data_IF_706730454222
#
_entry.id   IF_706730454222
#
_cell.length_a   1.000
_cell.length_b   1.000
_cell.length_c   1.000
_cell.angle_alpha   90.00
_cell.angle_beta   90.00
_cell.angle_gamma   90.00
#
_symmetry.space_group_name_H-M   'P 1'
#
loop_
_entity.id
_entity.type
_entity.pdbx_description
1 polymer ?
#
# COMPACT_ATOMS: atom_id res chain seq x y z
N UNK A 1 -28.47 -23.01 -6.26
CA UNK A 1 -27.34 -22.53 -7.37
C UNK A 1 -26.19 -21.10 -6.06
N UNK A 2 -25.20 -21.17 -6.11
CA UNK A 2 -24.70 -20.32 -4.96
C UNK A 2 -24.90 -18.61 -5.61
N UNK A 3 -24.51 -18.13 -5.08
CA UNK A 3 -25.03 -16.72 -5.15
C UNK A 3 -23.45 -15.96 -5.98
N UNK A 4 -23.35 -15.71 -7.09
CA UNK A 4 -22.07 -15.03 -7.62
C UNK A 4 -21.85 -14.16 -6.72
N UNK A 5 -20.25 -14.13 -5.91
CA UNK A 5 -19.80 -13.10 -5.51
C UNK A 5 -19.75 -12.15 -6.59
N UNK A 6 -19.55 -10.77 -6.23
CA UNK A 6 -19.05 -9.72 -6.91
C UNK A 6 -18.22 -8.68 -5.98
N UNK A 7 -17.49 -8.01 -6.46
CA UNK A 7 -16.60 -7.39 -6.02
C UNK A 7 -16.56 -6.09 -6.63
N UNK A 8 -16.71 -4.72 -5.86
CA UNK A 8 -16.45 -3.68 -6.18
C UNK A 8 -14.90 -3.31 -5.17
N UNK A 9 -13.91 -2.51 -6.69
CA UNK A 9 -12.96 -2.22 -5.97
C UNK A 9 -12.51 -0.96 -6.29
N UNK A 10 -12.69 0.43 -5.14
CA UNK A 10 -12.23 1.81 -5.55
C UNK A 10 -10.89 1.34 -5.39
N UNK A 11 -9.71 2.50 -6.38
CA UNK A 11 -8.20 2.45 -6.47
C UNK A 11 -8.01 1.12 -6.82
N UNK A 12 -8.76 0.27 -7.89
CA UNK A 12 -7.87 -1.03 -8.25
C UNK A 12 -6.59 -0.85 -9.41
N UNK A 13 -6.16 0.38 -9.81
CA UNK A 13 -4.75 0.43 -10.15
C UNK A 13 -3.64 1.01 -9.29
N UNK A 14 -4.02 0.96 -8.00
CA UNK A 14 -3.80 0.86 -7.22
C UNK A 14 -2.39 -0.67 -6.71
N UNK A 15 -1.24 -0.56 -5.63
CA UNK A 15 -0.65 -1.74 -5.23
C UNK A 15 -2.11 -2.21 -4.70
N UNK A 16 -2.23 -2.19 -3.82
CA UNK A 16 -3.21 -3.33 -3.26
C UNK A 16 -4.42 -3.79 -4.21
N UNK A 17 -5.09 -2.70 -5.04
CA UNK A 17 -6.26 -2.68 -5.96
C UNK A 17 -5.81 -3.83 -6.63
N UNK A 18 -4.65 -3.73 -6.87
CA UNK A 18 -4.66 -4.43 -8.64
C UNK A 18 -3.92 -6.05 -8.06
N UNK A 19 -3.59 -6.30 -7.05
CA UNK A 19 -3.17 -7.27 -6.11
C UNK A 19 -4.83 -8.15 -5.60
N UNK A 20 -5.27 -7.71 -5.18
CA UNK A 20 -6.68 -7.60 -4.42
C UNK A 20 -7.31 -8.42 -5.92
N UNK A 21 -7.30 -7.19 -6.80
CA UNK A 21 -8.15 -7.92 -8.22
C UNK A 21 -8.01 -9.47 -8.66
N UNK A 22 -6.49 -9.66 -8.88
CA UNK A 22 -5.75 -11.18 -8.96
C UNK A 22 -6.14 -11.81 -8.06
N UNK A 23 -6.19 -11.78 -6.69
CA UNK A 23 -7.14 -12.54 -5.97
C UNK A 23 -8.51 -13.13 -5.82
N UNK A 24 -9.10 -12.17 -6.22
CA UNK A 24 -10.61 -12.16 -6.06
C UNK A 24 -11.07 -13.18 -7.68
N UNK A 25 -10.26 -12.79 -8.51
CA UNK A 25 -10.17 -13.45 -10.09
C UNK A 25 -10.32 -14.73 -9.46
N UNK A 26 -9.23 -15.22 -8.87
CA UNK A 26 -8.54 -16.44 -8.86
C UNK A 26 -9.76 -16.92 -7.74
N UNK A 27 -10.15 -17.07 -6.99
CA UNK A 27 -11.71 -17.01 -5.70
C UNK A 27 -12.69 -17.14 -7.00
N UNK A 28 -12.77 -16.68 -8.20
CA UNK A 28 -14.23 -16.71 -9.06
C UNK A 28 -15.17 -15.67 -8.38
N UNK A 29 -14.96 -14.71 -8.71
CA UNK A 29 -15.60 -13.18 -8.08
C UNK A 29 -15.55 -12.86 -9.44
N UNK A 30 -16.88 -12.09 -9.80
CA UNK A 30 -16.74 -11.04 -10.70
C UNK A 30 -16.43 -9.40 -9.99
N UNK A 31 -15.25 -9.27 -10.33
CA UNK A 31 -14.36 -8.27 -10.29
C UNK A 31 -14.75 -6.60 -11.23
N UNK A 32 -15.49 -5.79 -10.31
CA UNK A 32 -15.78 -4.39 -11.05
C UNK A 32 -14.53 -3.65 -10.30
N UNK A 33 -13.88 -3.01 -10.99
CA UNK A 33 -12.86 -1.40 -10.66
C UNK A 33 -13.58 -0.43 -10.32
N UNK A 34 -13.55 0.45 -9.75
CA UNK A 34 -13.49 2.07 -10.29
C UNK A 34 -12.14 2.66 -10.64
N UNK A 35 -12.22 3.41 -11.57
CA UNK A 35 -10.89 4.42 -12.08
C UNK A 35 -11.62 5.97 -12.53
N UNK A 36 -10.68 6.92 -11.84
CA UNK A 36 -10.42 7.93 -12.43
C UNK A 36 -10.54 8.47 -14.06
N UNK A 37 -10.88 9.24 -14.81
CA UNK A 37 -10.89 10.02 -15.78
C UNK A 37 -9.54 10.84 -15.77
N UNK A 38 -8.70 10.39 -16.60
CA UNK A 38 -7.34 10.83 -16.72
C UNK A 38 -6.73 10.94 -18.76
N UNK A 39 -6.26 11.69 -18.66
CA UNK A 39 -5.37 11.98 -20.04
C UNK A 39 -4.04 10.74 -20.15
N UNK A 40 -3.90 10.16 -19.06
CA UNK A 40 -2.59 9.64 -19.22
C UNK A 40 -3.31 8.12 -19.01
N UNK A 41 -2.84 7.40 -19.03
CA UNK A 41 -3.22 5.57 -19.09
C UNK A 41 -2.12 5.65 -17.61
N UNK A 42 -2.98 4.92 -16.79
CA UNK A 42 -2.07 4.66 -15.07
C UNK A 42 -2.39 3.03 -15.04
N UNK A 43 -3.37 2.42 -15.89
CA UNK A 43 -3.44 1.27 -15.82
C UNK A 43 -2.58 -0.35 -15.85
N UNK A 44 -1.12 0.21 -15.69
CA UNK A 44 -0.01 -0.82 -16.07
C UNK A 44 -0.15 -1.89 -15.45
N UNK A 45 -0.56 -1.48 -13.64
CA UNK A 45 -0.90 -2.38 -12.53
C UNK A 45 -1.86 -3.79 -13.22
N UNK A 46 -2.87 -3.36 -13.86
CA UNK A 46 -4.17 -3.86 -13.96
C UNK A 46 -4.34 -4.70 -15.68
N UNK A 47 -3.53 -3.97 -16.62
CA UNK A 47 -3.29 -4.45 -18.15
C UNK A 47 -3.68 -5.99 -18.66
N UNK A 48 -2.83 -6.59 -17.05
CA UNK A 48 -2.57 -8.22 -17.60
C UNK A 48 -4.32 -9.13 -17.37
N UNK A 49 -5.02 -7.84 -16.91
CA UNK A 49 -6.50 -8.74 -16.32
C UNK A 49 -7.18 -8.12 -17.48
N UNK A 50 -6.74 -6.56 -18.43
CA UNK A 50 -7.94 -6.40 -19.50
C UNK A 50 -8.47 -7.62 -20.24
N UNK A 51 -9.76 -7.75 -20.70
CA UNK A 51 -10.02 -8.59 -21.83
C UNK A 51 -10.74 -10.24 -21.14
N UNK A 52 -10.93 -10.35 -19.51
CA UNK A 52 -10.83 -11.52 -18.67
C UNK A 52 -12.26 -11.38 -19.14
N UNK A 53 -13.34 -12.14 -18.72
CA UNK A 53 -15.10 -11.98 -19.10
C UNK A 53 -15.54 -11.56 -17.89
N UNK A 54 -14.77 -11.82 -16.18
CA UNK A 54 -14.97 -11.25 -15.11
C UNK A 54 -14.75 -10.90 -14.74
N UNK A 55 -13.58 -9.40 -15.52
CA UNK A 55 -12.95 -8.16 -15.08
C UNK A 55 -13.44 -7.09 -15.84
N UNK A 56 -13.83 -5.90 -14.85
CA UNK A 56 -14.85 -4.92 -15.56
C UNK A 56 -14.18 -3.33 -14.96
N UNK A 57 -14.16 -2.40 -15.94
CA UNK A 57 -13.47 -0.92 -15.11
C UNK A 57 -14.23 0.01 -15.24
N UNK A 58 -15.03 0.61 -14.38
CA UNK A 58 -15.93 2.20 -14.36
C UNK A 58 -15.40 2.92 -14.15
N UNK A 59 -15.72 4.01 -14.73
CA UNK A 59 -15.57 5.80 -14.03
C UNK A 59 -16.31 6.20 -13.08
N UNK A 60 -15.56 6.58 -11.82
CA UNK A 60 -15.86 7.19 -10.59
C UNK A 60 -14.98 7.87 -9.76
N UNK A 61 -15.18 8.79 -8.94
CA UNK A 61 -14.16 9.04 -8.15
C UNK A 61 -14.42 9.41 -7.02
N UNK A 62 -13.95 9.34 -5.63
CA UNK A 62 -14.31 9.53 -4.64
C UNK A 62 -14.90 11.32 -4.28
N UNK A 63 -14.67 11.92 -4.66
CA UNK A 63 -14.77 13.39 -4.96
C UNK A 63 -16.14 13.50 -5.29
N UNK A 64 -16.89 12.49 -6.15
CA UNK A 64 -18.04 12.54 -7.17
C UNK A 64 -19.25 11.46 -6.37
N UNK A 65 -20.11 11.94 -5.47
CA UNK A 65 -21.24 11.11 -5.16
C UNK A 65 -21.83 10.53 -6.14
N UNK A 66 -22.61 11.56 -7.31
CA UNK A 66 -23.24 10.43 -8.96
C UNK A 66 -22.62 9.54 -9.12
N UNK A 67 -21.00 9.77 -9.31
CA UNK A 67 -20.13 8.44 -10.06
C UNK A 67 -20.66 7.69 -9.39
N UNK A 68 -20.26 7.54 -8.21
CA UNK A 68 -20.37 6.20 -7.48
C UNK A 68 -21.83 5.44 -6.78
N UNK A 69 -23.05 6.58 -6.81
CA UNK A 69 -23.95 5.95 -7.14
C UNK A 69 -24.37 5.02 -8.13
N UNK A 70 -24.43 5.53 -9.43
CA UNK A 70 -23.87 5.02 -10.27
C UNK A 70 -23.97 3.98 -10.44
N UNK A 71 -22.22 3.85 -10.49
CA UNK A 71 -21.48 2.57 -10.41
C UNK A 71 -22.45 1.44 -9.14
N UNK A 72 -22.63 1.36 -7.99
CA UNK A 72 -22.89 1.11 -7.42
C UNK A 72 -24.55 0.24 -7.95
N UNK A 73 -25.13 1.16 -8.35
CA UNK A 73 -26.84 0.69 -8.68
C UNK A 73 -26.65 -0.14 -10.05
N UNK A 74 -25.02 0.18 -10.50
CA UNK A 74 -25.21 -0.71 -11.94
C UNK A 74 -24.67 -2.21 -11.78
N UNK A 75 -23.63 -2.20 -10.64
CA UNK A 75 -22.82 -3.46 -10.52
C UNK A 75 -23.54 -4.17 -9.12
N UNK A 76 -24.19 -3.63 -8.26
CA UNK A 76 -24.98 -4.05 -7.29
C UNK A 76 -23.90 -5.21 -6.39
N UNK A 77 -22.80 -4.51 -6.06
CA UNK A 77 -22.01 -5.92 -5.47
C UNK A 77 -22.22 -6.37 -4.26
N UNK A 78 -21.89 -7.66 -3.68
CA UNK A 78 -22.21 -8.53 -2.48
C UNK A 78 -21.29 -7.42 -1.58
N UNK A 79 -19.63 -7.30 -1.93
CA UNK A 79 -18.51 -6.78 -1.64
C UNK A 79 -17.93 -5.85 -2.18
N UNK A 80 -17.74 -4.56 -1.24
CA UNK A 80 -16.71 -3.59 -1.57
C UNK A 80 -15.77 -2.78 -0.86
N UNK A 81 -14.30 -2.93 -1.39
CA UNK A 81 -13.18 -2.61 -1.06
C UNK A 81 -12.80 -1.11 -1.51
N UNK A 82 -13.25 -0.38 -0.39
CA UNK A 82 -12.36 1.18 -0.33
C UNK A 82 -11.14 0.73 -0.11
N UNK A 83 -9.97 1.55 -1.17
CA UNK A 83 -8.70 0.91 -1.19
C UNK A 83 -8.77 2.44 -2.00
N UNK A 84 -9.52 3.49 -2.48
CA UNK A 84 -9.06 4.53 -2.94
C UNK A 84 -8.63 5.59 -2.09
N UNK A 85 -7.77 6.41 -1.88
CA UNK A 85 -6.90 7.40 -1.08
C UNK A 85 -6.31 8.33 -1.97
N UNK A 86 -6.27 9.62 -1.70
CA UNK A 86 -4.52 10.01 -1.32
C UNK A 86 -3.50 9.96 -0.32
N UNK A 87 -2.92 8.76 -0.61
CA UNK A 87 -2.02 7.97 0.50
C UNK A 87 -0.73 8.19 0.55
N UNK A 88 -0.17 9.47 0.07
CA UNK A 88 0.92 10.69 0.41
C UNK A 88 1.00 10.61 1.26
N UNK A 89 1.23 10.81 2.34
CA UNK A 89 1.49 11.62 4.21
C UNK A 89 2.16 13.53 3.45
N UNK A 90 2.87 13.29 2.80
CA UNK A 90 3.72 14.66 2.79
C UNK A 90 2.72 15.61 1.43
N UNK A 91 2.40 14.57 0.60
CA UNK A 91 1.17 15.68 0.44
C UNK A 91 0.17 16.13 0.93
N UNK A 92 -0.11 15.59 1.57
CA UNK A 92 -1.37 15.80 2.34
C UNK A 92 -0.95 17.30 3.42
N UNK A 93 0.04 17.51 3.56
CA UNK A 93 0.42 19.31 3.95
C UNK A 93 0.11 19.79 3.17
N UNK A 94 0.57 19.51 1.90
CA UNK A 94 0.16 20.64 0.59
C UNK A 94 -0.70 21.21 0.37
N UNK A 95 -1.69 19.74 0.22
CA UNK A 95 -3.35 19.79 -0.20
C UNK A 95 -4.25 19.01 0.99
N UNK A 96 -4.15 19.87 1.92
CA UNK A 96 -5.25 18.87 2.94
C UNK A 96 -6.71 18.86 2.92
N UNK A 97 -7.52 19.95 2.08
CA UNK A 97 -8.61 19.98 1.71
C UNK A 97 -8.82 18.70 0.74
N UNK A 98 -8.15 18.60 -0.76
CA UNK A 98 -8.44 17.70 -1.22
C UNK A 98 -8.10 16.28 -0.61
N UNK A 99 -7.11 16.33 0.35
CA UNK A 99 -7.04 15.43 0.99
C UNK A 99 -8.34 14.41 2.27
N UNK A 100 -8.61 15.37 2.97
CA UNK A 100 -10.43 15.87 3.77
C UNK A 100 -11.22 14.86 2.83
N UNK A 101 -11.45 15.51 1.53
CA UNK A 101 -12.73 15.35 0.73
C UNK A 101 -12.10 13.84 0.29
N UNK A 102 -10.78 13.62 0.05
CA UNK A 102 -11.31 11.94 -0.64
C UNK A 102 -11.06 11.16 0.40
N UNK A 103 -10.08 11.29 1.23
CA UNK A 103 -10.02 10.25 2.78
C UNK A 103 -11.23 10.27 3.46
N UNK A 104 -11.82 11.34 3.80
CA UNK A 104 -12.76 10.85 4.84
C UNK A 104 -14.43 11.40 3.70
N UNK A 105 -14.45 11.96 3.66
CA UNK A 105 -15.55 12.44 2.93
C UNK A 105 -16.15 11.58 1.60
N UNK A 106 -15.12 11.16 0.84
CA UNK A 106 -15.25 9.80 0.25
C UNK A 106 -15.22 8.90 0.70
N UNK A 107 -15.41 7.95 1.90
CA UNK A 107 -15.57 7.02 2.63
C UNK A 107 -16.99 7.00 3.09
N UNK A 108 -17.78 8.62 3.12
CA UNK A 108 -19.17 8.72 3.69
C UNK A 108 -19.62 8.54 2.40
N UNK A 109 -19.85 8.61 1.38
CA UNK A 109 -19.90 8.87 -0.41
C UNK A 109 -20.17 6.97 -0.55
N UNK A 110 -19.15 6.66 -0.03
CA UNK A 110 -19.18 5.08 -0.49
C UNK A 110 -20.53 4.59 0.47
N UNK A 111 -20.78 4.62 1.62
CA UNK A 111 -21.34 4.26 2.89
C UNK A 111 -22.76 4.40 2.20
N UNK A 112 -22.97 5.81 1.97
CA UNK A 112 -24.02 6.29 1.92
C UNK A 112 -24.26 5.94 -0.11
N UNK A 113 -23.95 5.54 -0.53
CA UNK A 113 -24.09 4.71 -2.40
C UNK A 113 -24.31 3.03 -1.50
N UNK A 114 -23.94 2.57 -0.92
CA UNK A 114 -24.28 1.17 -0.07
C UNK A 114 -25.78 1.79 -0.01
N UNK A 115 -26.05 2.40 1.27
CA UNK A 115 -27.42 2.83 1.46
C UNK A 115 -28.52 3.37 1.25
N UNK A 116 -28.19 4.11 -0.10
CA UNK A 116 -29.36 4.33 -1.17
C UNK A 116 -29.52 3.47 -2.31
N UNK A 117 -28.99 2.65 -2.38
CA UNK A 117 -29.06 1.66 -3.61
C UNK A 117 -29.54 0.38 -3.20
N UNK A 118 -30.04 0.30 -1.61
CA UNK A 118 -30.64 -0.43 -1.07
C UNK A 118 -29.51 -1.96 -0.75
N UNK A 119 -28.72 -1.42 -0.51
CA UNK A 119 -27.78 -2.62 -0.20
C UNK A 119 -26.89 -3.22 0.96
N UNK A 120 -27.42 -2.57 2.02
CA UNK A 120 -27.25 -2.36 3.54
C UNK A 120 -27.61 -3.75 3.85
N UNK A 121 -28.32 -5.15 3.67
CA UNK A 121 -28.62 -5.80 4.72
C UNK A 121 -27.72 -7.64 3.89
N UNK A 122 -27.02 -6.87 2.13
CA UNK A 122 -26.54 -7.35 1.22
C UNK A 122 -25.25 -7.65 1.45
N UNK A 123 -24.74 -6.07 0.72
CA UNK A 123 -22.98 -5.60 0.83
C UNK A 123 -22.16 -5.62 1.70
N UNK A 124 -21.48 -6.30 1.97
CA UNK A 124 -20.37 -6.20 2.53
C UNK A 124 -19.03 -5.11 2.97
N UNK A 125 -18.12 -3.74 3.46
CA UNK A 125 -17.41 -3.28 3.09
C UNK A 125 -16.09 -3.27 3.58
N UNK A 126 -15.54 -3.36 2.91
CA UNK A 126 -13.74 -3.34 3.56
C UNK A 126 -13.60 -1.84 3.57
N UNK A 127 -12.68 -1.25 4.28
CA UNK A 127 -12.04 0.40 4.26
C UNK A 127 -10.93 -0.17 5.03
N UNK A 128 -9.84 0.36 4.00
CA UNK A 128 -8.63 0.70 4.17
C UNK A 128 -8.06 1.91 4.64
N UNK A 129 -8.04 1.81 6.35
CA UNK A 129 -7.76 2.88 6.96
C UNK A 129 -6.00 2.56 6.96
N UNK A 130 -5.19 3.22 8.08
CA UNK A 130 -3.81 3.12 8.20
C UNK A 130 -3.30 3.11 9.83
N UNK A 131 -2.45 2.24 9.68
CA UNK A 131 -1.39 2.80 10.93
C UNK A 131 -1.32 4.26 11.41
N UNK A 132 -1.02 5.19 10.42
CA UNK A 132 -0.45 6.49 10.65
C UNK A 132 -2.11 7.16 11.80
N UNK A 133 -2.97 6.69 12.25
CA UNK A 133 -4.25 6.85 12.90
C UNK A 133 -3.36 6.96 14.18
N UNK A 134 -2.43 6.33 14.95
CA UNK A 134 -1.63 6.09 15.93
C UNK A 134 -0.78 7.55 16.16
N UNK A 135 -0.46 7.80 14.80
CA UNK A 135 0.28 9.08 14.97
C UNK A 135 1.40 9.43 16.27
N UNK A 136 1.40 10.16 17.36
CA UNK A 136 2.25 10.25 18.44
C UNK A 136 1.62 8.79 19.01
N UNK A 137 2.34 7.79 19.23
CA UNK A 137 1.98 6.83 20.08
C UNK A 137 2.11 7.14 21.44
N UNK A 138 0.90 5.99 21.95
CA UNK A 138 1.02 6.19 23.17
C UNK A 138 1.55 4.96 24.01
N UNK A 139 1.32 4.26 23.08
CA UNK A 139 1.95 2.36 23.50
C UNK A 139 2.37 1.70 22.72
N UNK A 140 3.61 1.23 22.34
CA UNK A 140 4.05 -0.27 22.06
C UNK A 140 4.10 -1.64 21.90
N UNK A 141 3.40 -2.93 20.95
CA UNK A 141 2.97 -2.64 20.01
C UNK A 141 2.20 -2.02 19.74
N UNK A 142 0.70 -1.59 18.52
CA UNK A 142 -0.27 -0.53 18.67
C UNK A 142 -1.21 -2.01 18.11
N UNK A 143 -1.84 -1.95 19.04
CA UNK A 143 -3.71 -2.70 18.17
C UNK A 143 -4.78 -2.43 18.04
N UNK A 144 -5.95 -2.52 17.80
CA UNK A 144 -7.35 -2.04 17.88
C UNK A 144 -7.68 -1.35 19.28
N UNK A 145 -7.31 -1.23 20.08
CA UNK A 145 -7.66 -0.30 21.45
C UNK A 145 -6.83 0.41 21.88
N UNK A 146 -5.97 0.50 20.81
CA UNK A 146 -4.37 1.58 21.27
C UNK A 146 -5.09 3.22 20.67
N UNK A 147 -5.86 4.15 21.66
CA UNK A 147 -5.88 5.38 21.65
C UNK A 147 -5.08 5.91 19.87
N UNK A 148 -5.75 6.39 19.42
CA UNK A 148 -5.28 7.23 17.78
C UNK A 148 -5.00 8.87 18.03
N UNK A 149 -3.77 8.91 18.06
CA UNK A 149 -3.82 10.44 18.06
C UNK A 149 -2.41 10.87 16.46
N UNK A 150 -3.70 10.67 15.65
CA UNK A 150 -3.15 11.40 14.38
C UNK A 150 -2.42 12.74 14.04
N UNK A 151 -1.08 12.17 12.97
CA UNK A 151 -0.03 13.46 13.41
C UNK A 151 0.49 13.84 12.17
N UNK A 152 -0.66 13.78 11.42
CA UNK A 152 -0.74 14.78 9.76
C UNK A 152 -2.36 15.25 9.30
N UNK A 153 -2.34 15.96 8.19
CA UNK A 153 -3.68 15.90 7.62
C UNK A 153 -4.56 14.68 7.24
N UNK A 154 -3.49 13.97 7.02
CA UNK A 154 -4.04 12.37 5.73
C UNK A 154 -4.26 11.48 7.08
N UNK A 155 -3.63 11.57 8.23
CA UNK A 155 -4.06 10.95 9.61
C UNK A 155 -5.29 11.05 10.01
N UNK A 156 -5.34 12.90 10.09
CA UNK A 156 -7.23 12.91 10.55
C UNK A 156 -8.11 12.57 9.33
N UNK A 157 -7.70 12.62 8.10
CA UNK A 157 -8.76 12.08 7.44
C UNK A 157 -9.27 11.05 7.06
N UNK A 158 -8.30 10.19 7.78
CA UNK A 158 -8.67 8.41 8.01
C UNK A 158 -8.68 8.30 8.95
N UNK A 159 -8.84 8.92 9.98
CA UNK A 159 -9.73 8.84 11.04
C UNK A 159 -11.29 8.90 10.98
N UNK A 160 -11.68 10.35 10.23
CA UNK A 160 -12.91 10.49 9.80
C UNK A 160 -13.19 8.88 9.58
N UNK A 161 -12.78 8.67 8.74
CA UNK A 161 -13.14 7.41 7.85
C UNK A 161 -13.23 6.26 8.51
N UNK A 162 -12.07 5.84 9.46
CA UNK A 162 -12.31 5.04 10.22
C UNK A 162 -13.20 4.98 11.33
N UNK A 163 -14.16 5.84 11.77
CA UNK A 163 -15.09 6.50 13.02
C UNK A 163 -15.98 6.41 12.16
N UNK A 164 -16.50 6.78 10.86
CA UNK A 164 -17.97 6.57 10.23
C UNK A 164 -18.22 5.24 9.66
N UNK A 165 -17.22 4.79 9.38
CA UNK A 165 -17.29 3.25 9.28
C UNK A 165 -17.54 2.54 10.60
N UNK A 166 -17.10 2.60 11.53
CA UNK A 166 -17.84 2.20 13.09
C UNK A 166 -19.39 2.48 13.14
N UNK A 167 -19.33 4.05 13.16
CA UNK A 167 -20.93 4.78 13.39
C UNK A 167 -22.15 3.94 12.10
N UNK A 168 -21.44 3.48 10.92
CA UNK A 168 -22.24 2.84 10.15
C UNK A 168 -22.69 1.48 10.54
N UNK A 169 -21.75 0.89 11.04
CA UNK A 169 -21.89 -0.13 11.55
C UNK A 169 -23.10 -0.61 12.44
N UNK A 170 -22.92 0.42 13.88
CA UNK A 170 -23.80 0.62 14.75
C UNK A 170 -25.11 1.14 14.73
N UNK A 171 -25.04 2.65 13.66
CA UNK A 171 -26.43 3.12 13.51
C UNK A 171 -27.04 2.15 12.54
N UNK A 172 -26.86 1.85 11.65
CA UNK A 172 -27.72 1.19 10.30
C UNK A 172 -27.47 -0.75 10.08
N UNK A 173 -26.46 -1.24 10.84
CA UNK A 173 -26.94 -2.75 11.13
C UNK A 173 -25.79 -3.59 9.96
N UNK A 174 -24.96 -2.36 9.63
CA UNK A 174 -23.95 -2.35 8.21
C UNK A 174 -22.97 -3.26 8.36
N UNK A 175 -22.84 -4.32 7.32
CA UNK A 175 -21.29 -5.04 7.63
C UNK A 175 -20.25 -4.61 6.99
N UNK A 176 -20.00 -3.63 7.60
CA UNK A 176 -18.36 -2.54 7.61
C UNK A 176 -17.66 -3.06 8.48
N UNK A 177 -16.32 -2.56 8.06
CA UNK A 177 -15.23 -3.24 8.79
C UNK A 177 -14.08 -2.08 8.50
N UNK A 178 -13.21 -2.20 9.01
CA UNK A 178 -11.54 -1.33 8.72
C UNK A 178 -10.84 -2.14 9.23
N UNK A 179 -9.58 -2.21 7.94
CA UNK A 179 -8.33 -3.00 8.65
C UNK A 179 -7.55 -1.49 8.67
N UNK A 180 -6.79 -1.65 9.93
CA UNK A 180 -5.56 -0.47 10.23
C UNK A 180 -4.58 -1.08 9.59
N UNK A 181 -4.09 -0.72 8.73
CA UNK A 181 -2.73 -1.51 7.97
C UNK A 181 -1.66 -0.74 8.19
N UNK A 182 -0.77 -1.33 8.47
CA UNK A 182 0.89 -1.26 8.77
C UNK A 182 1.37 -1.17 7.26
N UNK A 183 2.82 -0.39 7.23
CA UNK A 183 3.39 -0.11 5.85
C UNK A 183 3.21 -2.21 5.32
N UNK A 184 2.71 -1.81 3.55
CA UNK A 184 3.16 -2.88 2.90
C UNK A 184 3.51 -2.42 1.90
N UNK A 185 4.39 -3.07 1.46
CA UNK A 185 4.95 -2.65 0.40
C UNK A 185 5.20 -3.74 -0.95
N UNK A 186 5.92 -3.27 -2.18
CA UNK A 186 6.04 -4.63 -3.41
C UNK A 186 6.90 -3.94 -4.21
N UNK A 187 7.01 -4.71 -5.30
CA UNK A 187 7.18 -4.15 -6.91
C UNK A 187 6.47 -3.03 -7.44
N UNK A 188 5.18 -3.13 -6.82
CA UNK A 188 4.06 -2.33 -7.41
C UNK A 188 4.07 -1.24 -6.48
N UNK A 189 4.69 -1.06 -5.57
CA UNK A 189 4.47 0.06 -4.43
C UNK A 189 4.79 1.83 -5.45
N UNK A 190 4.34 2.64 -5.42
CA UNK A 190 4.50 3.81 -5.87
C UNK A 190 5.56 4.53 -5.65
N UNK A 191 6.55 4.71 -6.83
CA UNK A 191 8.13 5.15 -6.40
C UNK A 191 8.48 6.49 -5.97
N UNK A 192 7.70 6.73 -5.47
CA UNK A 192 7.93 8.09 -4.52
C UNK A 192 8.07 7.84 -2.97
N UNK A 193 7.37 6.31 -2.57
CA UNK A 193 7.43 6.25 -1.44
C UNK A 193 9.35 5.61 -1.24
N UNK A 194 9.29 5.79 0.49
CA UNK A 194 10.70 5.33 0.72
C UNK A 194 11.21 4.25 0.29
N UNK A 195 10.29 2.87 0.84
CA UNK A 195 10.93 1.63 0.40
C UNK A 195 11.68 1.74 -1.11
N UNK A 196 10.45 1.63 -2.08
CA UNK A 196 10.52 1.81 -3.67
C UNK A 196 11.52 2.47 -3.71
N UNK A 197 12.21 4.05 -3.54
CA UNK A 197 12.62 4.70 -3.73
C UNK A 197 14.12 4.38 -3.28
N UNK A 198 14.36 3.67 -2.19
CA UNK A 198 15.45 2.52 -1.75
C UNK A 198 15.95 1.96 -3.37
N UNK A 199 14.80 0.82 -3.36
CA UNK A 199 14.93 -0.46 -4.27
C UNK A 199 15.96 0.17 -5.84
N UNK A 200 14.78 1.32 -6.13
CA UNK A 200 15.42 2.00 -7.36
C UNK A 200 16.64 2.67 -7.38
N UNK A 201 16.51 3.05 -6.35
CA UNK A 201 18.30 3.50 -6.49
C UNK A 201 19.43 2.85 -5.81
N UNK A 202 18.90 1.86 -5.23
CA UNK A 202 19.84 0.76 -5.48
C UNK A 202 19.89 0.24 -6.74
N UNK A 203 19.14 -0.03 -7.28
CA UNK A 203 19.28 -0.42 -9.10
C UNK A 203 20.12 -0.12 -9.97
N UNK A 204 19.60 1.71 -10.14
CA UNK A 204 20.30 2.69 -10.74
C UNK A 204 21.76 2.89 -10.85
N UNK A 205 22.57 2.98 -9.59
CA UNK A 205 23.11 3.12 -8.35
C UNK A 205 24.34 1.93 -9.48
N UNK A 206 23.29 0.66 -9.04
CA UNK A 206 24.80 -0.02 -9.44
C UNK A 206 24.64 -0.24 -11.18
N UNK A 207 23.99 0.28 -11.98
CA UNK A 207 23.66 0.38 -13.10
C UNK A 207 24.88 1.65 -13.77
N UNK A 208 25.09 2.72 -13.17
CA UNK A 208 25.66 3.47 -13.24
C UNK A 208 24.79 4.77 -13.77
N UNK A 209 23.67 4.76 -13.08
CA UNK A 209 22.41 5.82 -14.01
C UNK A 209 22.23 7.12 -12.79
N UNK A 210 22.79 6.49 -11.64
CA UNK A 210 22.25 7.41 -10.42
C UNK A 210 23.22 7.43 -9.35
N UNK A 211 24.02 8.85 -8.63
CA UNK A 211 25.80 8.59 -8.42
C UNK A 211 24.59 8.35 -6.63
N UNK A 212 23.89 9.15 -6.47
CA UNK A 212 23.41 9.03 -4.82
C UNK A 212 22.05 8.64 -4.41
N UNK A 213 21.74 8.24 -3.34
CA UNK A 213 20.43 8.04 -2.80
C UNK A 213 20.22 9.26 -1.29
N UNK A 214 19.32 9.86 -1.67
CA UNK A 214 19.14 10.60 -0.13
C UNK A 214 17.65 10.24 0.11
N UNK A 215 17.95 10.07 1.76
CA UNK A 215 17.14 9.95 2.47
C UNK A 215 16.69 10.64 3.80
N UNK A 216 15.40 10.75 4.56
CA UNK A 216 14.88 11.36 6.11
C UNK A 216 15.78 10.57 7.16
N UNK A 217 15.13 10.54 7.99
CA UNK A 217 15.63 10.07 9.26
C UNK A 217 15.83 8.52 9.02
N UNK A 218 17.13 7.70 9.37
CA UNK A 218 17.51 6.50 8.86
C UNK A 218 17.11 5.60 10.33
N UNK A 219 16.91 6.25 11.12
CA UNK A 219 16.24 5.33 12.37
C UNK A 219 14.96 5.16 13.01
N UNK A 220 13.79 5.93 11.50
CA UNK A 220 12.12 5.65 11.83
C UNK A 220 12.51 4.51 11.42
N UNK A 221 11.66 3.44 12.66
CA UNK A 221 11.01 1.82 12.49
C UNK A 221 9.96 2.06 11.73
N UNK A 222 9.90 0.67 11.20
CA UNK A 222 8.26 0.27 10.38
C UNK A 222 8.30 -0.89 10.69
N UNK A 223 6.40 -1.18 10.67
CA UNK A 223 6.57 -2.01 10.69
C UNK A 223 6.07 -2.38 8.66
N UNK A 224 6.99 -3.85 8.02
CA UNK A 224 7.29 -3.85 6.29
C UNK A 224 6.40 -5.16 6.51
N UNK A 225 5.34 -5.29 5.85
CA UNK A 225 4.89 -6.80 5.04
C UNK A 225 5.02 -6.64 3.54
N UNK A 226 4.29 -8.39 3.00
CA UNK A 226 4.24 -7.86 1.04
C UNK A 226 3.09 -7.75 1.67
N UNK A 227 2.54 -7.09 0.25
CA UNK A 227 0.79 -6.45 -0.02
C UNK A 227 0.36 -7.35 -0.68
N UNK A 228 0.56 -8.60 -1.08
CA UNK A 228 -0.04 -9.68 -1.37
C UNK A 228 -0.55 -10.38 -0.44
N UNK A 229 0.24 -10.76 1.06
CA UNK A 229 -0.50 -11.42 1.91
C UNK A 229 -1.36 -10.18 2.84
N UNK A 230 -1.33 -9.07 2.57
CA UNK A 230 -2.72 -8.17 3.31
C UNK A 230 -3.78 -7.97 2.26
N UNK A 231 -4.09 -8.15 1.49
CA UNK A 231 -4.98 -8.71 0.76
C UNK A 231 -5.55 -9.13 0.63
N UNK A 232 -4.35 -10.89 0.84
CA UNK A 232 -5.61 -11.74 1.29
C UNK A 232 -6.01 -11.70 2.83
N UNK A 233 -5.63 -10.90 4.04
CA UNK A 233 -6.06 -10.48 4.97
C UNK A 233 -7.54 -9.51 4.94
N UNK A 234 -7.43 -8.89 3.78
CA UNK A 234 -8.49 -8.06 3.84
C UNK A 234 -9.81 -8.66 3.09
N UNK A 235 -9.77 -10.03 2.13
CA UNK A 235 -10.22 -10.86 1.97
C UNK A 235 -11.09 -11.38 2.96
N UNK A 236 -9.97 -12.00 3.93
CA UNK A 236 -10.48 -12.68 4.80
C UNK A 236 -11.55 -11.91 5.91
N UNK A 237 -11.11 -11.03 6.26
CA UNK A 237 -11.83 -10.08 7.32
C UNK A 237 -13.40 -10.09 6.52
N UNK A 238 -13.93 -9.79 5.04
CA UNK A 238 -14.63 -9.87 4.71
C UNK A 238 -15.77 -11.35 4.75
N UNK A 239 -14.58 -11.96 5.20
CA UNK A 239 -15.33 -13.58 5.05
C UNK A 239 -15.93 -13.83 6.41
N UNK A 240 -15.65 -13.00 7.36
CA UNK A 240 -15.60 -13.18 8.62
C UNK A 240 -17.61 -13.41 8.96
N UNK A 241 -17.86 -13.92 9.88
CA UNK A 241 -19.09 -14.43 10.80
C UNK A 241 -19.81 -12.98 11.14
N UNK A 242 -18.64 -11.74 11.60
CA UNK A 242 -19.38 -10.40 12.28
C UNK A 242 -18.15 -9.26 11.61
N UNK A 243 -18.73 -8.23 11.87
CA UNK A 243 -18.47 -7.18 11.12
C UNK A 243 -16.81 -6.66 12.31
N UNK A 244 -16.09 -6.89 12.36
CA UNK A 244 -14.69 -5.57 13.31
C UNK A 244 -13.60 -5.44 12.45
N UNK A 245 -12.98 -4.65 13.04
CA UNK A 245 -11.83 -4.01 12.84
C UNK A 245 -10.51 -4.89 13.03
N UNK A 246 -9.53 -4.90 12.16
CA UNK A 246 -8.19 -5.12 12.57
C UNK A 246 -6.95 -4.81 12.14
N UNK A 247 -6.23 -4.82 13.04
CA UNK A 247 -4.92 -4.59 12.93
C UNK A 247 -4.43 -5.76 11.80
N UNK A 248 -3.67 -4.72 10.33
CA UNK A 248 -2.76 -6.02 9.82
C UNK A 248 -1.43 -5.18 9.96
N UNK A 249 -0.29 -6.56 10.13
CA UNK A 249 0.68 -6.01 10.48
C UNK A 249 1.27 -7.21 10.57
N UNK A 250 3.11 -7.29 10.66
CA UNK A 250 3.56 -8.56 10.74
C UNK A 250 3.99 -8.52 11.76
N UNK A 251 4.03 -7.77 12.88
CA UNK A 251 4.35 -7.66 14.21
C UNK A 251 5.94 -7.60 13.87
N UNK A 252 6.85 -7.47 13.51
CA UNK A 252 8.22 -6.94 13.10
C UNK A 252 8.48 -5.49 12.97
N UNK A 253 9.71 -5.00 13.14
CA UNK A 253 10.41 -3.39 13.08
C UNK A 253 11.55 -3.46 12.12
N UNK A 254 11.76 -3.21 11.64
CA UNK A 254 13.07 -2.56 11.07
C UNK A 254 12.79 -0.86 10.45
N UNK A 255 14.43 -0.83 10.54
CA UNK A 255 14.49 0.76 10.39
C UNK A 255 14.98 0.40 8.70
N UNK A 256 14.84 2.44 8.51
CA UNK A 256 15.12 2.86 7.20
C UNK A 256 16.54 2.29 6.84
N UNK A 257 17.55 2.34 7.75
CA UNK A 257 18.79 1.99 7.16
C UNK A 257 18.93 0.52 6.79
N UNK A 258 17.79 -0.31 8.01
CA UNK A 258 18.01 -1.75 7.58
C UNK A 258 17.72 -1.95 6.36
N UNK A 259 16.50 -1.79 5.86
CA UNK A 259 15.69 -1.81 4.81
C UNK A 259 16.97 -1.62 3.64
N UNK A 260 17.47 -0.28 3.72
CA UNK A 260 18.55 0.46 2.46
C UNK A 260 19.82 -0.35 2.53
N UNK A 261 20.18 -0.69 3.88
CA UNK A 261 21.35 -2.31 3.63
C UNK A 261 21.17 -3.02 2.68
N UNK A 262 20.07 -3.73 3.31
CA UNK A 262 19.76 -5.34 2.92
C UNK A 262 19.26 -4.71 1.22
N UNK A 263 19.06 -3.84 0.80
CA UNK A 263 18.81 -3.53 -0.44
C UNK A 263 19.91 -3.34 -1.54
N UNK A 264 20.70 -2.56 -1.22
CA UNK A 264 22.81 -2.24 -1.66
C UNK A 264 22.88 -3.63 -1.64
N UNK A 265 22.56 -4.35 -0.48
CA UNK A 265 23.22 -6.23 -0.40
C UNK A 265 23.21 -7.06 -1.83
N UNK A 266 21.31 -6.46 -1.89
CA UNK A 266 20.87 -7.36 -3.10
C UNK A 266 21.65 -7.25 -4.29
N UNK A 267 21.97 -5.65 -4.47
CA UNK A 267 22.75 -5.15 -5.81
C UNK A 267 24.30 -5.85 -5.46
N UNK A 268 24.51 -6.41 -4.63
CA UNK A 268 25.66 -6.91 -4.61
C UNK A 268 27.18 -5.42 -4.35
N UNK A 269 26.33 -4.54 -3.28
CA UNK A 269 27.17 -3.36 -3.01
C UNK A 269 27.23 -3.06 -1.50
N UNK A 270 27.83 -3.71 -0.69
CA UNK A 270 28.07 -3.21 0.66
C UNK A 270 28.23 -2.03 1.46
N UNK A 271 27.36 -1.52 2.33
CA UNK A 271 27.72 -0.07 2.55
C UNK A 271 28.19 -0.58 4.04
N UNK A 272 28.98 0.55 4.84
CA UNK A 272 29.35 0.99 5.85
C UNK A 272 28.99 2.25 6.47
N UNK A 273 27.87 2.68 7.56
CA UNK A 273 27.55 3.77 7.61
C UNK A 273 28.45 4.53 8.66
N UNK A 274 28.97 5.77 8.09
CA UNK A 274 29.15 7.19 9.09
C UNK A 274 29.11 7.66 9.37
N UNK A 275 29.13 8.69 10.43
CA UNK A 275 28.32 10.06 10.85
C UNK A 275 27.54 9.38 12.33
N UNK A 276 26.15 10.52 12.57
CA UNK A 276 24.80 10.09 12.73
C UNK A 276 24.15 11.36 12.46
N UNK A 277 22.89 10.71 12.39
CA UNK A 277 21.87 11.99 11.86
C UNK A 277 21.34 12.43 11.08
N UNK A 278 21.92 13.71 10.53
CA UNK A 278 21.63 14.67 9.47
C UNK A 278 23.19 14.54 8.54
N UNK A 279 24.00 13.93 9.31
CA UNK A 279 25.27 14.06 8.57
C UNK A 279 25.58 12.15 8.54
N UNK A 280 24.52 11.45 8.34
CA UNK A 280 25.36 9.92 8.47
C UNK A 280 25.24 9.85 6.45
N UNK A 281 25.83 8.66 6.41
CA UNK A 281 26.21 8.42 5.16
C UNK A 281 26.59 7.04 5.23
N UNK A 282 25.93 6.40 4.35
CA UNK A 282 26.23 5.24 3.68
C UNK A 282 27.59 4.92 2.23
N UNK A 283 28.71 4.71 3.17
CA UNK A 283 29.83 4.28 1.80
C UNK A 283 29.99 2.92 1.66
N UNK A 284 30.22 2.53 0.24
CA UNK A 284 30.76 2.09 -0.55
C UNK A 284 31.89 1.02 0.10
N UNK A 285 31.74 0.15 0.48
CA UNK A 285 33.16 -0.62 1.02
C UNK A 285 33.21 -2.17 0.04
N UNK A 286 32.62 -2.44 -0.25
CA UNK A 286 32.50 -3.50 -1.47
C UNK A 286 31.41 -3.60 -2.59
N UNK A 287 31.57 -3.60 -3.84
CA UNK A 287 30.85 -4.11 -4.74
C UNK A 287 31.74 -3.67 -6.34
N UNK A 288 31.36 -3.05 -7.01
CA UNK A 288 31.95 -2.63 -8.05
C UNK A 288 33.08 -1.42 -8.30
N UNK A 289 34.41 -1.85 -8.64
CA UNK A 289 35.46 -1.39 -8.33
C UNK A 289 35.21 0.30 -8.31
N UNK A 290 34.36 0.79 -9.48
CA UNK A 290 34.64 2.56 -9.55
C UNK A 290 33.66 2.75 -8.48
N UNK A 291 32.49 2.13 -7.74
CA UNK A 291 32.07 2.71 -6.46
C UNK A 291 32.65 2.63 -4.95
N UNK A 292 33.61 1.72 -4.86
CA UNK A 292 34.07 1.64 -3.89
C UNK A 292 34.97 3.13 -3.32
N UNK A 293 34.98 3.58 -1.64
CA UNK A 293 34.68 4.39 -0.93
C UNK A 293 34.18 5.93 -1.09
N UNK A 294 32.98 5.32 -2.63
CA UNK A 294 32.06 6.49 -2.67
C UNK A 294 30.99 6.44 -1.98
N UNK A 295 30.40 7.52 -1.43
CA UNK A 295 29.03 7.93 -0.71
C UNK A 295 28.11 7.81 -1.21
N UNK A 296 27.01 6.45 -1.45
CA UNK A 296 26.06 6.17 -2.03
C UNK A 296 24.89 6.59 -1.36
N UNK A 297 24.65 6.82 -0.03
CA UNK A 297 23.70 6.91 0.25
C UNK A 297 23.71 8.35 1.73
N UNK A 298 22.56 9.26 1.29
CA UNK A 298 23.02 10.67 2.32
C UNK A 298 21.78 10.95 3.08
N UNK A 299 21.91 11.63 4.20
CA UNK A 299 20.57 11.73 4.70
C UNK A 299 20.25 13.54 4.54
N UNK A 300 18.61 13.79 4.03
CA UNK A 300 18.70 15.27 3.75
C UNK A 300 17.57 15.79 4.44
N UNK A 301 17.81 16.86 5.07
CA UNK A 301 16.57 17.48 5.58
C UNK A 301 15.60 17.91 5.14
N UNK A 302 15.64 18.02 3.54
CA UNK A 302 14.52 18.13 2.77
C UNK A 302 13.65 16.92 2.97
N UNK A 303 13.95 15.47 3.16
CA UNK A 303 13.02 14.69 3.03
C UNK A 303 12.60 14.46 4.66
N UNK A 304 12.55 15.51 5.61
CA UNK A 304 11.90 15.33 6.99
C UNK A 304 10.61 15.94 6.90
N UNK A 305 9.64 15.62 7.61
CA UNK A 305 8.47 16.02 7.73
C UNK A 305 8.28 17.21 8.49
N UNK A 306 7.03 17.58 8.65
CA UNK A 306 6.46 18.86 9.82
C UNK A 306 6.59 17.96 10.70
N UNK A 307 5.86 16.80 11.08
CA UNK A 307 5.76 16.33 12.15
C UNK A 307 5.80 14.65 11.63
N UNK A 308 6.60 13.64 12.27
CA UNK A 308 6.67 12.80 11.91
C UNK A 308 6.62 11.73 13.08
N UNK A 309 6.25 10.07 12.49
CA UNK A 309 5.93 9.37 13.32
C UNK A 309 7.27 8.08 13.09
N UNK A 310 7.51 8.28 14.47
CA UNK A 310 9.40 7.74 14.59
C UNK A 310 9.01 5.97 14.76
N UNK A 311 8.17 5.73 15.44
CA UNK A 311 7.49 3.94 15.87
C UNK A 311 5.94 3.83 15.32
N UNK A 312 6.34 2.60 14.16
CA UNK A 312 4.90 2.27 13.68
C UNK A 312 4.84 0.65 14.47
N UNK A 313 4.45 -0.15 15.28
CA UNK A 313 4.76 -1.36 15.19
C UNK A 313 3.75 -2.27 15.82
N UNK A 314 3.22 -2.86 14.90
CA UNK A 314 1.47 -3.15 15.25
C UNK A 314 1.63 -4.62 15.78
N UNK A 315 0.67 -5.21 16.61
CA UNK A 315 0.17 -6.51 17.02
C UNK A 315 -0.70 -6.95 15.90
N UNK A 316 -0.78 -7.96 15.76
CA UNK A 316 -1.67 -8.28 14.57
C UNK A 316 -2.28 -9.89 14.82
N UNK A 317 -2.67 -9.99 16.29
CA UNK A 317 -2.84 -11.19 17.18
C UNK A 317 -4.39 -11.42 16.97
N UNK A 318 -4.82 -10.48 17.30
CA UNK A 318 -6.68 -10.66 16.64
C UNK A 318 -6.73 -11.34 15.26
N UNK A 319 -6.17 -10.46 14.28
CA UNK A 319 -6.34 -10.95 13.30
C UNK A 319 -5.93 -12.07 12.81
N UNK A 320 -4.83 -12.41 13.38
CA UNK A 320 -4.09 -14.24 13.56
C UNK A 320 -5.19 -15.10 14.19
N UNK A 321 -5.57 -14.61 15.04
CA UNK A 321 -7.17 -15.50 16.01
C UNK A 321 -7.83 -15.75 15.33
N UNK A 322 -8.52 -14.86 14.61
CA UNK A 322 -9.99 -14.53 14.38
C UNK A 322 -9.89 -15.16 12.68
N UNK A 323 -9.10 -14.77 11.95
CA UNK A 323 -8.96 -15.18 11.00
C UNK A 323 -8.17 -15.87 10.30
N UNK A 324 -7.73 -16.83 11.05
CA UNK A 324 -6.41 -17.78 10.91
C UNK A 324 -5.38 -17.21 9.75
N UNK A 325 -5.12 -15.87 9.97
CA UNK A 325 -4.51 -15.17 8.88
C UNK A 325 -2.71 -15.44 9.29
N UNK A 326 -2.01 -15.85 8.35
CA UNK A 326 -0.46 -15.37 8.96
C UNK A 326 0.24 -14.08 8.45
N UNK A 327 1.00 -13.41 8.87
CA UNK A 327 1.18 -12.50 8.35
C UNK A 327 2.32 -12.12 8.16
N UNK A 328 3.34 -13.74 8.51
CA UNK A 328 4.63 -13.57 7.92
C UNK A 328 4.89 -14.92 6.78
N UNK A 329 4.12 -14.63 5.68
CA UNK A 329 4.11 -15.43 4.52
C UNK A 329 5.85 -15.32 3.98
N UNK A 330 5.75 -14.04 3.82
CA UNK A 330 6.86 -13.50 3.15
C UNK A 330 7.58 -12.79 3.96
N UNK A 331 9.16 -13.48 4.39
CA UNK A 331 9.72 -12.53 5.00
C UNK A 331 9.92 -10.99 4.48
N UNK A 332 10.47 -10.26 5.71
CA UNK A 332 11.30 -9.05 5.36
C UNK A 332 12.55 -9.15 4.45
N UNK A 333 13.22 -10.15 4.45
CA UNK A 333 14.14 -10.59 3.43
C UNK A 333 14.26 -10.75 2.11
N UNK A 334 12.90 -11.48 2.28
CA UNK A 334 12.64 -12.01 0.46
C UNK A 334 11.45 -10.39 0.13
N UNK A 335 10.77 -9.66 1.04
CA UNK A 335 10.37 -8.52 0.62
C UNK A 335 10.96 -7.68 -0.23
N UNK A 336 12.40 -7.33 0.35
CA UNK A 336 13.18 -6.42 -0.32
C UNK A 336 13.89 -6.85 -1.33
N UNK A 337 14.30 -8.10 -1.36
CA UNK A 337 14.55 -8.98 -2.24
C UNK A 337 13.99 -8.85 -3.98
N UNK A 338 12.04 -9.35 -3.64
CA UNK A 338 11.60 -9.17 -4.63
C UNK A 338 11.58 -7.49 -5.16
N UNK A 339 11.32 -7.03 -4.73
CA UNK A 339 11.50 -5.27 -4.76
C UNK A 339 12.88 -4.89 -5.74
N UNK A 340 14.18 -5.21 -4.58
CA UNK A 340 15.45 -5.46 -5.84
C UNK A 340 15.26 -5.29 -7.17
N UNK A 341 14.97 -7.56 -6.98
CA UNK A 341 15.02 -8.11 -8.48
C UNK A 341 14.21 -7.39 -9.23
N UNK A 342 13.20 -7.15 -9.16
CA UNK A 342 11.62 -6.10 -10.43
C UNK A 342 12.59 -4.84 -10.55
N UNK A 343 13.14 -4.62 -9.59
CA UNK A 343 13.66 -3.16 -10.26
C UNK A 343 14.85 -3.20 -11.21
N UNK A 344 16.02 -3.94 -10.69
CA UNK A 344 16.98 -4.29 -11.17
C UNK A 344 16.77 -4.56 -12.86
N UNK A 345 15.36 -5.69 -13.00
CA UNK A 345 15.05 -5.87 -14.09
C UNK A 345 14.50 -4.54 -15.07
N UNK A 346 13.67 -3.94 -14.53
CA UNK A 346 13.39 -2.00 -14.34
C UNK A 346 14.15 -1.76 -15.42
N UNK A 347 15.16 -1.55 -14.66
CA UNK A 347 15.74 -0.25 -14.83
C UNK A 347 16.49 -0.97 -16.13
N UNK A 348 16.86 -1.86 -16.22
CA UNK A 348 17.67 -2.58 -17.32
C UNK A 348 17.19 -2.79 -19.02
N UNK A 349 15.66 -3.06 -18.76
CA UNK A 349 14.61 -2.73 -19.38
C UNK A 349 14.57 -1.65 -19.92
N UNK A 350 14.79 -0.21 -19.52
CA UNK A 350 14.52 1.00 -19.64
C UNK A 350 15.91 1.15 -20.97
N UNK A 351 16.81 0.43 -20.72
CA UNK A 351 17.71 0.98 -22.09
C UNK A 351 17.81 0.01 -23.02
N UNK A 352 16.78 -0.92 -23.05
CA UNK A 352 16.41 -1.43 -24.29
C UNK A 352 15.39 -0.48 -25.06
N UNK A 353 14.99 0.47 -24.73
CA UNK A 353 13.57 0.73 -25.14
C UNK A 353 12.40 0.75 -24.81
N UNK A 354 12.46 -0.17 -23.83
CA UNK A 354 11.26 -0.88 -23.66
C UNK A 354 10.71 -0.32 -22.58
N UNK A 355 9.21 -0.43 -22.95
CA UNK A 355 7.59 0.25 -21.57
C UNK A 355 7.82 -1.05 -20.81
N UNK A 356 8.84 -0.61 -19.76
CA UNK A 356 8.39 -2.28 -18.47
C UNK A 356 7.46 -1.85 -18.07
N UNK A 357 6.61 -3.15 -18.17
CA UNK A 357 5.23 -3.64 -16.89
C UNK A 357 5.80 -4.35 -16.43
N UNK A 358 5.03 -3.96 -14.68
CA UNK A 358 5.71 -4.20 -13.43
C UNK A 358 5.50 -5.88 -13.23
N UNK A 359 5.63 -6.64 -14.00
CA UNK A 359 5.69 -7.50 -13.80
C UNK A 359 6.96 -8.68 -13.65
N UNK A 360 7.95 -8.94 -12.31
CA UNK A 360 8.40 -10.14 -12.38
C UNK A 360 8.25 -11.69 -13.39
N UNK A 361 7.66 -12.03 -12.99
CA UNK A 361 7.58 -13.41 -13.56
C UNK A 361 7.64 -13.17 -15.15
N UNK A 362 6.80 -11.89 -15.71
CA UNK A 362 7.04 -11.46 -17.50
C UNK A 362 8.77 -11.23 -17.81
N UNK A 363 9.38 -11.09 -17.15
CA UNK A 363 10.73 -10.82 -17.02
C UNK A 363 11.58 -12.28 -17.33
N UNK A 364 10.74 -12.92 -15.96
CA UNK A 364 11.57 -14.45 -16.16
C UNK A 364 11.52 -14.84 -17.25
N UNK A 365 10.02 -15.53 -17.61
CA UNK A 365 9.84 -15.98 -18.67
C UNK A 365 10.42 -15.41 -20.12
N UNK A 366 10.28 -13.94 -20.39
CA UNK A 366 11.26 -13.33 -21.52
C UNK A 366 12.94 -14.02 -21.20
N UNK A 367 13.41 -14.50 -20.22
CA UNK A 367 14.71 -14.43 -20.14
C UNK A 367 15.93 -13.51 -20.37
N UNK A 368 14.77 -11.90 -19.68
CA UNK A 368 15.52 -10.36 -19.37
C UNK A 368 16.06 -10.39 -18.41
N UNK A 369 15.72 -11.47 -17.47
CA UNK A 369 16.35 -11.60 -15.88
C UNK A 369 16.62 -13.27 -16.37
N UNK A 370 18.11 -13.34 -15.73
CA UNK A 370 18.53 -14.94 -15.47
C UNK A 370 18.39 -15.06 -14.13
#
# INVERSE_FOLDING_TARGET
MEQKKVALITGITGQDGSYLAELLLEKGYDVHGTIRRSSVDYRERIAHLEGKPNFHLHYADLGDSMSIIQVMNKVKPTEVYNLAAQSHVQVSFDSPEFTADVDATGVLRILEAIRQCGLTDTCRMYQASTSELYGKVEEVPQNENTPFHPYSPYAVAKQYGFWIVKEYREAYNMFCCSGILFNHESERRGETFVTRKITLAAARIKQGKQEKLYLGNLDSLRDWGYAKDYVECMWLILQAEKPEDFVIATGKQHSVREFAQLAFHYVGIELKWEGKEENEKGICVEGPENLIGKTLVEVSPDFYRPTDVVNLWGDPTKAKAKLNWNPNTTSFEDLVKIMVESDMAKVAAEDAGQKVRCNLAEYLEKGIVK
#
